data_IF_899960141252
#
_entry.id   IF_899960141252
#
_cell.length_a   1.000
_cell.length_b   1.000
_cell.length_c   1.000
_cell.angle_alpha   90.00
_cell.angle_beta   90.00
_cell.angle_gamma   90.00
#
_symmetry.space_group_name_H-M   'P 1'
#
loop_
_entity.id
_entity.type
_entity.pdbx_description
1 polymer ?
#
# COMPACT_ATOMS: atom_id res chain seq x y z
N UNK A 1 -6.13 11.89 12.93
CA UNK A 1 -6.85 11.01 12.67
C UNK A 1 -5.76 9.78 12.45
N UNK A 2 -5.97 8.05 13.06
CA UNK A 2 -5.33 7.56 13.01
C UNK A 2 -5.36 6.55 12.06
N UNK A 3 -5.08 4.99 11.41
CA UNK A 3 -5.19 3.88 11.07
C UNK A 3 -6.23 2.99 12.30
N UNK A 4 -6.91 2.43 11.39
CA UNK A 4 -8.17 2.10 12.11
C UNK A 4 -7.74 0.33 11.55
N UNK A 5 -7.95 -0.59 12.53
CA UNK A 5 -8.09 -2.05 11.90
C UNK A 5 -9.15 -2.07 12.64
N UNK A 6 -9.74 -3.65 11.69
CA UNK A 6 -11.02 -3.88 11.24
C UNK A 6 -11.50 -4.40 12.59
N UNK A 7 -10.88 -4.56 13.46
CA UNK A 7 -11.25 -4.94 15.41
C UNK A 7 -11.54 -4.24 15.77
N UNK A 8 -11.37 -3.05 15.46
CA UNK A 8 -11.60 -1.13 16.28
C UNK A 8 -13.06 -0.88 15.93
N UNK A 9 -13.45 -1.21 14.08
CA UNK A 9 -14.65 -0.96 13.62
C UNK A 9 -16.36 -1.70 14.01
N UNK A 10 -16.94 -1.13 14.19
CA UNK A 10 -18.46 -1.59 15.00
C UNK A 10 -18.80 -2.78 13.86
N UNK A 11 -19.65 -3.64 14.31
CA UNK A 11 -20.06 -4.99 13.58
C UNK A 11 -20.03 -4.49 12.35
N UNK A 12 -21.18 -3.75 12.53
CA UNK A 12 -22.21 -3.72 11.18
C UNK A 12 -21.05 -3.21 9.89
N UNK A 13 -20.08 -2.29 10.16
CA UNK A 13 -18.64 -2.10 8.90
C UNK A 13 -18.04 -3.10 8.81
N UNK A 14 -17.81 -4.00 10.36
CA UNK A 14 -16.99 -5.51 9.69
C UNK A 14 -17.80 -6.05 8.78
N UNK A 15 -19.64 -6.74 8.71
CA UNK A 15 -19.59 -7.08 8.06
C UNK A 15 -20.10 -6.55 6.58
N UNK A 16 -19.60 -5.17 6.20
CA UNK A 16 -19.69 -4.11 5.19
C UNK A 16 -18.12 -4.98 4.54
N UNK A 17 -17.16 -5.22 5.34
CA UNK A 17 -15.61 -5.20 4.89
C UNK A 17 -16.31 -7.17 4.29
N UNK A 18 -16.91 -7.59 4.70
CA UNK A 18 -16.79 -9.22 4.42
C UNK A 18 -17.49 -9.49 3.45
N UNK A 19 -18.92 -8.33 3.04
CA UNK A 19 -19.44 -8.52 2.04
C UNK A 19 -18.40 -7.61 0.85
N UNK A 20 -17.53 -6.97 0.70
CA UNK A 20 -16.46 -6.23 -0.16
C UNK A 20 -15.67 -7.94 -0.79
N UNK A 21 -15.45 -8.41 0.61
CA UNK A 21 -14.37 -9.52 -0.03
C UNK A 21 -15.24 -10.55 -0.43
N UNK A 22 -16.28 -11.00 0.01
CA UNK A 22 -17.28 -12.20 -0.65
C UNK A 22 -17.52 -11.26 -2.52
N UNK A 23 -17.71 -10.15 -2.62
CA UNK A 23 -17.78 -9.52 -4.11
C UNK A 23 -16.77 -9.67 -5.03
N UNK A 24 -15.57 -9.29 -3.82
CA UNK A 24 -14.16 -9.12 -4.76
C UNK A 24 -13.83 -10.86 -5.34
N UNK A 25 -14.11 -11.65 -4.35
CA UNK A 25 -13.96 -13.62 -4.92
C UNK A 25 -14.94 -13.43 -5.81
N UNK A 26 -16.16 -13.27 -6.29
CA UNK A 26 -17.23 -13.14 -7.47
C UNK A 26 -16.84 -12.77 -8.53
N UNK A 27 -15.58 -11.81 -8.62
CA UNK A 27 -15.62 -10.63 -9.76
C UNK A 27 -16.44 -9.43 -9.51
N UNK A 28 -16.73 -9.03 -8.47
CA UNK A 28 -17.44 -8.08 -8.25
C UNK A 28 -17.17 -6.83 -7.90
N UNK A 29 -16.04 -6.47 -8.86
CA UNK A 29 -14.97 -4.94 -8.66
C UNK A 29 -15.38 -4.01 -8.78
N UNK A 30 -16.93 -3.63 -9.70
CA UNK A 30 -17.13 -2.49 -9.74
C UNK A 30 -18.06 -1.63 -8.09
N UNK A 31 -18.52 -3.15 -7.84
CA UNK A 31 -19.25 -3.03 -6.69
C UNK A 31 -17.73 -2.91 -5.47
N UNK A 32 -17.61 -3.25 -5.70
CA UNK A 32 -16.24 -3.51 -4.57
C UNK A 32 -15.53 -1.91 -4.52
N UNK A 33 -15.20 -1.18 -5.87
CA UNK A 33 -15.07 -0.02 -5.81
C UNK A 33 -16.17 1.39 -5.11
N UNK A 34 -17.23 1.15 -5.66
CA UNK A 34 -18.49 1.92 -5.51
C UNK A 34 -18.44 2.29 -3.55
N UNK A 35 -18.76 0.56 -3.02
CA UNK A 35 -19.17 0.78 -1.82
C UNK A 35 -17.84 1.03 -1.16
N UNK A 36 -16.67 0.54 -1.40
CA UNK A 36 -15.17 1.37 -0.40
C UNK A 36 -15.02 2.60 -0.75
N UNK A 37 -15.53 3.44 -0.96
CA UNK A 37 -15.95 5.07 -1.50
C UNK A 37 -16.59 5.46 -0.61
N UNK A 38 -17.78 4.77 -0.46
CA UNK A 38 -19.01 5.52 0.52
C UNK A 38 -18.19 4.83 2.12
N UNK A 39 -17.56 3.39 2.61
CA UNK A 39 -17.21 3.20 3.34
C UNK A 39 -15.93 4.18 4.17
N UNK A 40 -14.69 4.64 3.28
CA UNK A 40 -13.51 5.20 3.57
C UNK A 40 -14.21 6.78 3.42
N UNK A 41 -15.22 7.44 3.16
CA UNK A 41 -15.48 8.32 3.32
C UNK A 41 -16.26 9.11 4.78
N UNK A 42 -16.72 7.48 5.61
CA UNK A 42 -17.39 7.67 6.70
C UNK A 42 -16.00 7.07 8.02
N UNK A 43 -15.13 6.37 7.78
CA UNK A 43 -14.12 6.24 8.30
C UNK A 43 -12.70 5.52 7.40
N UNK A 44 -11.78 7.28 7.21
CA UNK A 44 -10.89 6.99 6.24
C UNK A 44 -9.29 6.48 6.74
N UNK A 45 -9.14 6.31 7.99
CA UNK A 45 -8.35 5.28 8.68
C UNK A 45 -8.51 3.71 8.27
N UNK A 46 -9.66 3.44 7.71
CA UNK A 46 -10.24 2.26 7.29
C UNK A 46 -9.11 1.38 6.53
N UNK A 47 -7.56 1.34 6.90
CA UNK A 47 -6.73 0.82 5.99
C UNK A 47 -7.21 -0.38 5.11
N UNK A 48 -7.94 -1.46 5.77
CA UNK A 48 -8.50 -2.50 5.15
C UNK A 48 -9.42 -2.48 4.13
N UNK A 49 -10.45 -1.43 4.19
CA UNK A 49 -11.19 -1.03 3.12
C UNK A 49 -10.66 -0.57 1.70
N UNK A 50 -9.11 0.57 2.00
CA UNK A 50 -8.21 0.92 0.94
C UNK A 50 -7.44 -0.46 0.33
N UNK A 51 -7.01 -1.30 1.23
CA UNK A 51 -6.86 -2.43 0.22
C UNK A 51 -7.30 -3.36 -0.37
N UNK A 52 -8.74 -3.43 -0.41
CA UNK A 52 -9.75 -3.94 -1.47
C UNK A 52 -10.02 -3.28 -2.29
N UNK A 53 -10.09 -1.92 -2.44
CA UNK A 53 -9.97 -1.24 -3.09
C UNK A 53 -9.23 -1.12 -4.42
N UNK A 54 -8.03 -1.20 -3.67
CA UNK A 54 -6.32 -0.96 -4.63
C UNK A 54 -6.51 -2.49 -5.22
N UNK A 55 -7.06 -3.75 -4.48
CA UNK A 55 -6.96 -4.60 -5.66
C UNK A 55 -7.83 -5.02 -6.35
N UNK A 56 -9.20 -4.21 -6.08
CA UNK A 56 -10.19 -4.43 -7.29
C UNK A 56 -9.92 -3.44 -8.44
N UNK A 57 -9.16 -2.16 -8.06
CA UNK A 57 -8.79 -1.47 -9.17
C UNK A 57 -7.54 -2.05 -10.21
N UNK A 58 -6.69 -2.95 -9.33
CA UNK A 58 -5.83 -2.98 -9.43
C UNK A 58 -6.49 -5.00 -10.94
N UNK A 59 -7.29 -5.49 -9.97
CA UNK A 59 -8.07 -6.27 -10.58
C UNK A 59 -8.70 -5.84 -12.23
N UNK A 60 -9.15 -4.87 -12.09
CA UNK A 60 -10.01 -3.88 -13.25
C UNK A 60 -8.99 -3.21 -14.43
N UNK A 61 -7.64 -3.82 -13.88
CA UNK A 61 -7.11 -2.83 -14.84
C UNK A 61 -6.72 -3.41 -16.38
N UNK A 62 -7.20 -3.43 -17.84
CA UNK A 62 -7.83 -3.74 -18.48
C UNK A 62 -8.50 -2.87 -19.17
N UNK A 63 -7.93 -1.63 -19.15
CA UNK A 63 -8.70 -0.59 -19.57
C UNK A 63 -7.62 -0.30 -21.08
N UNK A 64 -7.45 -0.48 -22.11
CA UNK A 64 -7.02 -0.69 -23.54
C UNK A 64 -7.10 1.13 -23.74
N UNK A 65 -6.43 2.03 -23.13
CA UNK A 65 -6.72 3.16 -23.80
C UNK A 65 -5.83 3.58 -24.72
N UNK A 66 -6.31 4.15 -26.37
CA UNK A 66 -5.55 4.86 -27.02
C UNK A 66 -4.68 5.85 -26.83
N UNK A 67 -3.45 5.97 -27.85
CA UNK A 67 -2.68 6.84 -27.29
C UNK A 67 -2.98 8.73 -26.57
N UNK A 68 -4.15 8.93 -27.29
CA UNK A 68 -5.03 10.00 -27.12
C UNK A 68 -5.16 9.89 -25.50
N UNK A 69 -6.14 8.57 -25.20
CA UNK A 69 -6.94 8.40 -23.73
C UNK A 69 -5.33 8.56 -22.71
N UNK A 70 -4.81 7.73 -23.23
CA UNK A 70 -3.04 7.66 -21.94
C UNK A 70 -2.53 8.98 -22.22
N UNK A 71 -2.42 10.00 -22.96
CA UNK A 71 -2.02 11.22 -23.15
C UNK A 71 -2.62 12.28 -21.75
N UNK A 72 -3.79 12.21 -21.91
CA UNK A 72 -4.75 12.74 -21.29
C UNK A 72 -5.17 12.33 -19.80
N UNK A 73 -4.74 10.71 -19.63
CA UNK A 73 -4.73 10.65 -18.24
C UNK A 73 -3.51 10.81 -17.08
N UNK A 74 -2.06 10.96 -18.02
CA UNK A 74 -1.41 11.57 -17.40
C UNK A 74 -1.36 13.18 -17.47
N UNK A 75 -2.17 13.87 -18.27
CA UNK A 75 -2.08 15.45 -17.87
C UNK A 75 -2.95 15.46 -16.75
N UNK A 76 -4.00 14.26 -16.49
CA UNK A 76 -4.75 14.80 -15.41
C UNK A 76 -4.33 14.32 -13.84
N UNK A 77 -3.24 13.18 -14.03
CA UNK A 77 -2.30 12.92 -12.77
C UNK A 77 -1.49 13.77 -12.56
N UNK A 78 -0.76 14.47 -13.49
CA UNK A 78 -0.09 15.67 -13.08
C UNK A 78 -0.68 16.86 -12.77
N UNK A 79 -1.99 17.10 -13.19
CA UNK A 79 -3.06 18.50 -12.58
C UNK A 79 -3.11 18.40 -11.31
N UNK A 80 -3.34 16.78 -10.88
CA UNK A 80 -3.76 16.54 -9.75
C UNK A 80 -2.69 16.78 -8.66
N UNK A 81 -1.37 16.07 -9.21
CA UNK A 81 -0.59 16.01 -8.25
C UNK A 81 -0.03 17.73 -7.72
N UNK A 82 0.18 18.81 -8.58
CA UNK A 82 0.20 20.26 -8.74
C UNK A 82 -1.22 20.41 -7.71
N UNK A 83 -2.46 20.00 -7.74
CA UNK A 83 -3.54 20.53 -7.12
C UNK A 83 -3.67 20.22 -5.67
N UNK A 84 -2.89 19.19 -5.28
CA UNK A 84 -2.88 18.58 -4.24
C UNK A 84 -1.41 19.05 -3.03
N UNK A 85 -0.92 19.95 -3.70
CA UNK A 85 0.85 20.18 -3.29
C UNK A 85 0.67 21.27 -2.39
N UNK A 86 -0.22 21.81 -1.93
CA UNK A 86 -0.34 23.20 -1.06
C UNK A 86 -0.91 22.35 -0.05
N UNK A 87 -2.10 21.40 -0.66
CA UNK A 87 -2.77 20.63 0.79
C UNK A 87 -2.20 19.88 1.65
N UNK A 88 -1.02 19.18 0.74
CA UNK A 88 -0.38 17.97 1.59
C UNK A 88 0.23 18.13 3.01
N UNK A 89 0.90 19.80 2.88
CA UNK A 89 1.47 20.53 4.01
C UNK A 89 0.26 20.85 5.12
N UNK A 90 -0.66 21.17 4.80
CA UNK A 90 -1.75 21.75 5.61
C UNK A 90 -3.06 20.84 6.29
N UNK A 91 -3.29 19.77 5.62
CA UNK A 91 -4.64 18.82 5.83
C UNK A 91 -4.15 17.92 4.68
N UNK A 92 -3.22 16.83 4.92
CA UNK A 92 -2.95 15.75 4.80
C UNK A 92 -4.06 14.49 4.59
N UNK A 93 -4.92 14.46 5.20
CA UNK A 93 -6.03 14.01 5.32
C UNK A 93 -7.08 14.30 3.98
N UNK A 94 -7.24 15.23 4.05
CA UNK A 94 -7.96 15.68 2.94
C UNK A 94 -7.72 15.36 1.69
N UNK A 95 -5.83 15.11 1.30
CA UNK A 95 -5.52 14.11 0.09
C UNK A 95 -5.91 13.23 -0.01
N UNK A 96 -6.07 12.44 1.05
CA UNK A 96 -6.33 10.93 1.52
C UNK A 96 -7.75 10.88 0.57
N UNK A 97 -8.51 11.51 1.15
CA UNK A 97 -10.11 12.02 0.76
C UNK A 97 -10.17 11.73 -0.89
N UNK A 98 -9.28 12.86 -1.60
CA UNK A 98 -9.25 13.24 -2.80
C UNK A 98 -8.33 12.42 -3.49
N UNK A 99 -7.81 11.54 -3.19
CA UNK A 99 -6.99 10.49 -3.36
C UNK A 99 -7.80 9.05 -3.77
N UNK A 100 -8.72 8.83 -2.51
CA UNK A 100 -10.01 8.04 -2.50
C UNK A 100 -10.87 8.12 -3.57
N UNK A 101 -11.30 9.74 -4.16
CA UNK A 101 -12.15 9.79 -4.69
C UNK A 101 -11.66 9.66 -6.87
N UNK A 102 -10.24 10.35 -6.68
CA UNK A 102 -9.57 9.64 -7.67
C UNK A 102 -9.67 8.18 -8.18
N UNK A 103 -9.22 7.45 -7.09
CA UNK A 103 -9.53 6.04 -7.00
C UNK A 103 -10.86 5.59 -7.53
N UNK A 104 -11.80 5.57 -7.09
CA UNK A 104 -13.14 5.43 -7.28
C UNK A 104 -13.76 5.57 -9.04
N UNK A 105 -13.05 6.63 -9.41
CA UNK A 105 -12.87 7.10 -10.59
C UNK A 105 -12.07 6.67 -11.86
N UNK A 106 -10.98 5.81 -11.01
CA UNK A 106 -10.30 5.01 -11.92
C UNK A 106 -9.12 5.65 -13.08
N UNK A 107 -8.94 6.90 -12.32
CA UNK A 107 -8.65 8.32 -13.22
C UNK A 107 -6.78 8.47 -12.62
N UNK A 108 -6.01 8.04 -13.32
CA UNK A 108 -4.40 8.41 -13.06
C UNK A 108 -3.90 7.48 -11.76
N UNK A 109 -4.17 6.80 -11.87
CA UNK A 109 -4.13 5.82 -10.68
C UNK A 109 -2.26 6.03 -10.22
N UNK A 110 -1.59 5.46 -10.97
CA UNK A 110 0.10 5.81 -10.63
C UNK A 110 0.79 7.19 -9.71
N UNK A 111 -0.13 8.39 -10.48
CA UNK A 111 -0.09 9.49 -10.00
C UNK A 111 -0.75 9.69 -8.59
N UNK A 112 -2.02 9.24 -8.44
CA UNK A 112 -3.06 8.85 -7.16
C UNK A 112 -2.21 8.57 -6.15
N UNK A 113 -1.73 7.33 -6.57
CA UNK A 113 -1.03 6.28 -5.24
C UNK A 113 0.34 7.05 -4.86
N UNK A 114 0.88 7.88 -5.69
CA UNK A 114 1.97 8.54 -5.44
C UNK A 114 1.82 9.57 -3.94
N UNK A 115 0.58 10.16 -4.75
CA UNK A 115 0.21 11.04 -3.83
C UNK A 115 -0.74 10.64 -2.28
N UNK A 116 -1.17 9.29 -2.72
CA UNK A 116 -1.69 8.72 -1.22
C UNK A 116 -0.68 8.24 -0.64
N UNK A 117 0.79 7.53 -0.69
CA UNK A 117 1.80 7.19 -0.54
C UNK A 117 2.64 8.18 0.55
N UNK A 118 2.56 9.59 0.17
CA UNK A 118 3.27 11.14 0.61
C UNK A 118 2.18 11.83 2.23
N UNK A 119 0.87 11.03 1.71
CA UNK A 119 0.10 11.53 2.39
C UNK A 119 -0.12 10.83 3.33
N UNK A 120 -0.40 9.25 3.47
CA UNK A 120 0.10 8.00 4.16
C UNK A 120 0.95 8.72 5.17
N UNK A 121 2.12 9.18 4.58
CA UNK A 121 3.31 9.46 5.20
C UNK A 121 3.45 10.61 6.46
N UNK A 122 2.55 11.56 5.89
CA UNK A 122 2.37 12.67 6.64
C UNK A 122 1.42 12.17 8.31
N UNK A 123 0.59 11.30 7.81
CA UNK A 123 -0.25 10.60 8.80
C UNK A 123 0.30 9.36 9.46
N UNK A 124 0.96 9.25 9.09
CA UNK A 124 2.03 8.60 9.93
C UNK A 124 1.17 7.10 9.61
N UNK A 125 0.44 6.86 8.67
CA UNK A 125 -0.25 5.74 8.54
C UNK A 125 0.41 4.86 7.47
N UNK A 126 1.08 3.70 8.30
CA UNK A 126 2.32 2.68 7.53
C UNK A 126 1.37 1.87 6.42
N UNK A 127 0.11 1.27 6.66
CA UNK A 127 -0.03 0.22 6.42
C UNK A 127 -0.64 0.79 4.31
N UNK A 128 -1.56 1.71 5.06
CA UNK A 128 -1.85 2.47 3.72
C UNK A 128 -0.83 3.30 2.70
N UNK A 129 0.61 4.11 3.66
CA UNK A 129 1.49 3.75 2.62
C UNK A 129 2.21 2.70 2.07
N UNK A 130 2.40 1.48 2.92
CA UNK A 130 2.62 0.22 1.99
C UNK A 130 2.00 0.00 1.40
N UNK A 131 0.19 -0.05 1.29
CA UNK A 131 -0.19 -0.12 0.35
C UNK A 131 -0.43 0.78 -1.12
N UNK A 132 -0.06 1.78 -0.94
CA UNK A 132 0.40 3.00 -2.09
C UNK A 132 1.43 2.57 -2.66
N UNK A 133 2.45 1.97 -2.11
CA UNK A 133 3.87 1.65 -2.50
C UNK A 133 3.95 0.35 -3.44
N UNK A 134 3.07 -0.46 -2.79
CA UNK A 134 2.54 -2.03 -3.72
C UNK A 134 2.12 -2.04 -4.86
N UNK A 135 1.01 -0.77 -4.71
CA UNK A 135 0.19 -0.73 -5.68
C UNK A 135 1.27 0.02 -7.38
N UNK A 136 2.16 0.46 -6.50
CA UNK A 136 2.89 1.22 -7.57
C UNK A 136 3.74 0.64 -8.34
N UNK A 137 4.07 -0.65 -7.39
CA UNK A 137 4.98 -1.69 -8.37
C UNK A 137 4.14 -2.72 -9.15
N UNK A 138 2.83 -2.87 -8.88
CA UNK A 138 2.12 -3.46 -9.86
C UNK A 138 1.25 -2.62 -11.06
N UNK A 139 1.67 -1.56 -10.83
CA UNK A 139 1.47 -0.64 -11.68
C UNK A 139 2.61 -0.64 -12.66
N UNK A 140 4.11 -0.67 -12.63
CA UNK A 140 5.10 -0.61 -13.37
C UNK A 140 5.69 -1.41 -12.88
N UNK A 141 5.85 -2.95 -12.55
CA UNK A 141 6.48 -4.37 -12.51
C UNK A 141 8.07 -3.83 -12.91
N UNK A 142 8.45 -3.45 -13.92
CA UNK A 142 9.71 -3.07 -14.26
C UNK A 142 10.57 -2.24 -13.76
N UNK A 143 9.90 -1.49 -12.98
CA UNK A 143 10.71 -0.03 -12.64
C UNK A 143 11.00 -0.46 -11.28
N UNK A 144 12.54 -0.54 -11.15
CA UNK A 144 13.55 -0.83 -10.13
C UNK A 144 13.25 0.08 -9.11
N UNK A 145 13.74 2.01 -9.35
CA UNK A 145 13.42 2.42 -8.31
C UNK A 145 12.10 2.27 -7.71
N UNK A 146 10.90 1.96 -8.35
CA UNK A 146 9.63 1.99 -7.22
C UNK A 146 9.75 0.50 -6.49
N UNK A 147 10.43 -0.28 -7.02
CA UNK A 147 10.79 -2.09 -6.00
C UNK A 147 11.92 -1.47 -4.99
N UNK A 148 12.71 -0.53 -5.06
CA UNK A 148 13.48 0.02 -4.04
C UNK A 148 12.80 1.13 -2.71
N UNK A 149 11.65 1.55 -3.36
CA UNK A 149 11.11 2.69 -2.41
C UNK A 149 10.03 1.11 -1.72
N UNK A 150 9.55 0.39 -2.49
CA UNK A 150 8.71 -0.51 -1.54
C UNK A 150 9.35 -1.31 -0.77
N UNK A 151 10.62 -1.79 -0.70
CA UNK A 151 11.92 -2.53 0.14
C UNK A 151 11.78 -1.45 1.08
N UNK A 152 12.41 -0.06 0.89
CA UNK A 152 12.54 0.82 2.02
C UNK A 152 11.01 0.69 3.11
N UNK A 153 10.09 1.48 2.84
CA UNK A 153 8.59 1.15 3.40
C UNK A 153 8.81 -0.04 4.26
N UNK A 154 8.97 -1.38 3.40
CA UNK A 154 8.46 -2.63 4.21
C UNK A 154 9.77 -3.11 5.80
N UNK A 155 10.97 -2.02 5.57
CA UNK A 155 11.94 -1.86 6.37
C UNK A 155 11.67 -1.39 7.07
N UNK A 156 10.96 0.13 7.07
CA UNK A 156 10.82 0.59 8.00
C UNK A 156 9.53 -0.04 9.03
N UNK A 157 8.55 -0.79 8.60
CA UNK A 157 7.56 -1.73 9.11
C UNK A 157 7.84 -2.95 9.75
N UNK A 158 9.65 -2.96 9.56
CA UNK A 158 9.85 -4.33 10.09
C UNK A 158 9.14 -5.83 9.08
N UNK A 159 9.16 -5.51 8.07
CA UNK A 159 8.90 -6.68 7.25
C UNK A 159 10.12 -7.07 6.72
N UNK A 160 10.98 -6.95 6.77
CA UNK A 160 12.03 -7.74 6.02
C UNK A 160 12.04 -9.03 5.24
N UNK A 161 11.52 -9.47 5.29
CA UNK A 161 11.66 -10.80 4.03
C UNK A 161 10.41 -10.23 3.08
N UNK A 162 9.45 -9.37 3.36
CA UNK A 162 9.10 -8.87 2.02
C UNK A 162 9.95 -8.37 1.14
N UNK A 163 10.44 -7.59 2.14
CA UNK A 163 12.14 -6.26 1.83
C UNK A 163 12.80 -7.11 0.75
N UNK A 164 13.44 -8.00 1.32
CA UNK A 164 14.31 -8.82 0.52
C UNK A 164 13.79 -9.35 -0.81
N UNK A 165 12.53 -10.03 -1.01
CA UNK A 165 11.91 -10.53 -2.10
C UNK A 165 11.86 -9.31 -2.89
N UNK A 166 11.29 -7.81 -2.86
CA UNK A 166 11.39 -6.60 -3.71
C UNK A 166 13.09 -6.98 -4.19
N UNK A 167 14.33 -6.71 -3.13
CA UNK A 167 15.58 -6.23 -3.80
C UNK A 167 16.48 -7.38 -4.61
N UNK A 168 16.25 -8.72 -3.72
CA UNK A 168 16.49 -9.75 -5.17
C UNK A 168 16.37 -9.68 -6.06
N UNK A 169 14.86 -9.51 -6.42
CA UNK A 169 13.85 -9.49 -7.62
C UNK A 169 15.13 -7.91 -8.03
N UNK A 170 15.33 -6.92 -8.12
CA UNK A 170 15.68 -5.78 -8.65
C UNK A 170 17.76 -6.34 -8.93
N UNK A 171 18.24 -6.92 -7.78
CA UNK A 171 19.68 -7.56 -8.29
C UNK A 171 19.76 -8.32 -9.07
N UNK A 172 19.48 -9.43 -9.63
CA UNK A 172 18.46 -10.33 -10.38
C UNK A 172 18.85 -9.44 -11.39
N UNK A 173 18.27 -8.49 -11.90
CA UNK A 173 18.52 -7.50 -12.95
C UNK A 173 19.78 -6.66 -13.49
N UNK A 174 19.63 -6.00 -11.96
CA UNK A 174 20.93 -5.00 -11.69
C UNK A 174 21.88 -5.81 -10.51
N UNK A 175 22.75 -6.75 -10.43
CA UNK A 175 23.72 -6.56 -9.61
C UNK A 175 24.58 -5.92 -9.26
N UNK A 176 24.93 -4.88 -10.06
CA UNK A 176 25.96 -3.49 -9.59
C UNK A 176 24.91 -2.54 -8.85
N UNK A 177 23.70 -2.60 -8.74
CA UNK A 177 22.95 -1.46 -7.78
C UNK A 177 23.49 -0.73 -6.87
N UNK A 178 23.99 -0.16 -6.25
CA UNK A 178 24.46 -0.57 -4.87
C UNK A 178 23.75 -0.24 -4.21
N UNK A 179 22.13 0.72 -4.31
CA UNK A 179 21.50 0.82 -3.23
C UNK A 179 20.54 -0.60 -3.10
N UNK A 180 20.38 -1.33 -3.98
CA UNK A 180 19.52 -2.48 -3.60
C UNK A 180 20.75 -3.45 -3.09
N UNK A 181 22.35 -3.71 -2.97
CA UNK A 181 22.92 -3.95 -2.08
C UNK A 181 22.80 -3.42 -0.86
N UNK A 182 22.94 -2.42 -0.56
CA UNK A 182 23.13 -1.65 0.87
C UNK A 182 21.66 -2.31 1.28
N UNK A 183 20.46 -1.89 0.80
CA UNK A 183 18.58 -2.49 1.19
C UNK A 183 19.12 -3.64 1.37
N UNK A 184 19.57 -4.96 0.90
CA UNK A 184 19.62 -6.42 1.12
C UNK A 184 20.61 -6.47 2.06
N UNK A 185 21.77 -5.94 2.26
CA UNK A 185 22.34 -6.16 3.57
C UNK A 185 21.42 -5.51 4.84
N UNK A 186 20.73 -4.10 4.78
CA UNK A 186 19.52 -3.96 6.20
C UNK A 186 18.84 -5.15 6.17
N UNK A 187 18.16 -5.75 5.21
CA UNK A 187 17.31 -6.30 5.19
C UNK A 187 17.26 -7.94 5.57
N UNK A 188 18.51 -8.45 5.40
CA UNK A 188 18.88 -9.27 5.85
C UNK A 188 19.47 -9.53 7.12
N UNK A 189 20.32 -8.42 7.85
CA UNK A 189 20.14 -8.04 9.26
C UNK A 189 19.41 -8.41 9.99
N UNK A 190 18.14 -7.33 9.43
CA UNK A 190 16.97 -6.89 10.35
C UNK A 190 16.23 -8.42 10.53
N UNK A 191 16.04 -9.29 9.62
CA UNK A 191 15.45 -10.63 9.45
C UNK A 191 16.12 -11.60 10.25
N UNK A 192 17.80 -11.70 9.96
CA UNK A 192 18.23 -12.37 11.46
C UNK A 192 17.44 -11.94 12.87
N UNK A 193 18.11 -10.71 13.28
CA UNK A 193 17.62 -10.40 14.13
C UNK A 193 16.14 -10.72 14.70
N UNK A 194 15.21 -10.47 13.70
CA UNK A 194 13.30 -11.11 14.17
C UNK A 194 13.31 -12.35 14.30
N UNK A 195 14.54 -13.16 13.63
CA UNK A 195 14.63 -14.99 14.37
C UNK A 195 15.19 -15.06 15.42
N UNK A 196 16.40 -14.60 15.62
CA UNK A 196 17.14 -14.46 16.99
C UNK A 196 16.05 -14.65 17.93
N UNK A 197 15.42 -13.10 18.15
CA UNK A 197 14.11 -12.77 18.88
C UNK A 197 13.12 -14.03 19.47
N UNK A 198 12.84 -14.31 18.48
CA UNK A 198 11.79 -15.55 18.28
C UNK A 198 12.37 -16.91 19.07
N UNK A 199 13.42 -17.23 18.91
CA UNK A 199 14.38 -18.80 19.53
C UNK A 199 14.82 -18.28 20.71
N UNK A 200 14.84 -17.19 21.46
CA UNK A 200 15.03 -16.68 22.48
C UNK A 200 13.90 -16.79 23.30
N UNK A 201 13.04 -16.14 22.77
CA UNK A 201 11.35 -15.91 23.16
C UNK A 201 11.02 -17.51 23.20
N UNK A 202 11.11 -18.47 22.57
CA UNK A 202 10.44 -19.73 22.90
C UNK A 202 11.03 -20.55 23.97
N UNK A 203 12.51 -20.60 23.97
CA UNK A 203 13.04 -20.97 24.85
C UNK A 203 12.86 -20.78 26.50
N UNK A 204 12.47 -19.25 26.39
CA UNK A 204 12.32 -19.09 28.02
C UNK A 204 10.78 -19.43 28.28
N UNK A 205 10.15 -19.97 27.66
CA UNK A 205 8.53 -20.42 28.06
C UNK A 205 8.68 -22.14 28.77
N UNK A 206 9.25 -22.67 28.26
CA UNK A 206 9.72 -24.02 27.98
C UNK A 206 10.50 -24.44 29.82
N UNK A 207 10.94 -22.96 30.62
CA UNK A 207 11.75 -23.63 31.98
C UNK A 207 11.18 -23.32 33.19
N UNK A 208 9.40 -23.13 33.00
CA UNK A 208 8.65 -22.54 34.27
C UNK A 208 8.17 -23.86 34.39
N UNK A 209 8.04 -25.10 34.35
CA UNK A 209 7.46 -25.99 35.09
C UNK A 209 8.50 -27.21 35.66
N UNK A 210 8.85 -26.89 36.33
CA UNK A 210 9.48 -27.95 37.64
C UNK A 210 9.95 -27.23 38.72
N UNK A 211 9.25 -27.01 39.41
CA UNK A 211 9.92 -27.16 41.22
C UNK A 211 8.45 -26.83 41.86
#
# INVERSE_FOLDING_TARGET
MQEINIQDLDERFRKQIDRLHSAFKKGGYDFVIQVSGELLNKSPGAWEVRSILCDALLATRATNHSRMGWLRDRSNGMQFKISVRSQMQKDPLSVVRRCDEQMRNKVSLREVFECLDKAAQALEWPETRTLARRAIVQLEPDNLPAKLAYAEVLLELSRPKEAVEQVEWVLAREPSNGEAQTLLKNASVAETLQRGNWEDTNTTFHSKKQS
#
